data_IF_388727286765
#
_entry.id   IF_388727286765
#
_cell.length_a   1.000
_cell.length_b   1.000
_cell.length_c   1.000
_cell.angle_alpha   90.00
_cell.angle_beta   90.00
_cell.angle_gamma   90.00
#
_symmetry.space_group_name_H-M   'P 1'
#
loop_
_entity.id
_entity.type
_entity.pdbx_description
1 polymer ?
#
# COMPACT_ATOMS: atom_id res chain seq x y z
N UNK A 1 -61.50 -19.85 -19.35
CA UNK A 1 -60.93 -19.01 -20.62
C UNK A 1 -59.48 -18.64 -20.26
N UNK A 2 -58.21 -19.38 -21.04
CA UNK A 2 -56.78 -18.46 -20.97
C UNK A 2 -57.17 -17.31 -21.35
N UNK A 3 -55.77 -16.27 -20.49
CA UNK A 3 -55.54 -15.11 -21.09
C UNK A 3 -55.09 -15.35 -21.91
N UNK A 4 -55.21 -14.08 -23.01
CA UNK A 4 -54.57 -13.29 -24.24
C UNK A 4 -53.09 -13.59 -24.28
N UNK A 5 -52.63 -14.40 -25.31
CA UNK A 5 -51.05 -14.69 -25.06
C UNK A 5 -50.38 -16.03 -24.45
N UNK A 6 -51.45 -16.25 -23.62
CA UNK A 6 -51.29 -18.13 -23.22
C UNK A 6 -50.97 -19.04 -24.23
N UNK A 7 -50.33 -19.81 -24.35
CA UNK A 7 -49.93 -20.80 -24.78
C UNK A 7 -49.22 -22.51 -24.56
N UNK A 8 -49.49 -23.42 -25.24
CA UNK A 8 -49.31 -24.26 -24.28
C UNK A 8 -48.14 -25.39 -25.37
N UNK A 9 -46.70 -25.82 -25.16
CA UNK A 9 -45.74 -26.08 -25.66
C UNK A 9 -45.47 -27.60 -25.09
N UNK A 10 -45.19 -28.58 -25.89
CA UNK A 10 -44.58 -29.90 -25.32
C UNK A 10 -43.31 -29.82 -24.73
N UNK A 11 -42.64 -30.18 -23.75
CA UNK A 11 -41.61 -29.91 -23.16
C UNK A 11 -41.19 -31.53 -22.98
N UNK A 12 -40.25 -32.00 -24.24
CA UNK A 12 -39.57 -33.24 -24.42
C UNK A 12 -38.47 -33.91 -23.27
N UNK A 13 -38.16 -33.05 -22.06
CA UNK A 13 -37.11 -32.98 -20.90
C UNK A 13 -37.80 -32.70 -19.81
N UNK A 14 -39.25 -32.55 -19.90
CA UNK A 14 -40.03 -32.57 -18.80
C UNK A 14 -39.53 -31.27 -17.72
N UNK A 15 -40.14 -30.43 -17.19
CA UNK A 15 -40.14 -29.24 -16.37
C UNK A 15 -39.47 -29.42 -14.53
N UNK A 16 -38.94 -28.51 -14.25
CA UNK A 16 -38.86 -28.50 -12.53
C UNK A 16 -39.84 -27.42 -12.42
N UNK A 17 -40.65 -28.10 -11.17
CA UNK A 17 -41.66 -27.20 -10.54
C UNK A 17 -41.10 -26.34 -9.73
N UNK A 18 -41.57 -25.20 -8.92
CA UNK A 18 -41.01 -24.39 -7.81
C UNK A 18 -40.76 -25.40 -6.89
N UNK A 19 -41.95 -26.34 -6.17
CA UNK A 19 -41.16 -27.38 -5.50
C UNK A 19 -39.73 -28.57 -5.77
N UNK A 20 -39.34 -27.91 -6.59
CA UNK A 20 -38.16 -28.85 -7.28
C UNK A 20 -38.43 -30.09 -7.27
N UNK A 21 -39.45 -30.32 -7.93
CA UNK A 21 -39.80 -31.78 -8.26
C UNK A 21 -40.03 -31.84 -9.61
N UNK A 22 -38.98 -32.93 -10.09
CA UNK A 22 -38.95 -32.95 -11.73
C UNK A 22 -40.15 -33.64 -12.34
N UNK A 23 -40.77 -32.97 -13.16
CA UNK A 23 -41.97 -33.93 -14.23
C UNK A 23 -40.75 -34.74 -15.22
N UNK A 24 -41.64 -35.23 -15.68
CA UNK A 24 -41.62 -36.52 -17.46
C UNK A 24 -41.81 -35.82 -18.31
N UNK A 25 -41.95 -36.18 -19.82
CA UNK A 25 -42.37 -35.26 -20.72
C UNK A 25 -43.74 -35.08 -20.67
N UNK A 26 -43.85 -33.72 -20.50
CA UNK A 26 -45.40 -33.39 -20.24
C UNK A 26 -45.45 -31.82 -21.56
N UNK A 27 -47.16 -31.70 -20.89
CA UNK A 27 -47.41 -30.07 -22.02
C UNK A 27 -47.12 -28.89 -20.87
N UNK A 28 -46.94 -28.12 -21.17
CA UNK A 28 -46.82 -26.91 -20.33
C UNK A 28 -47.58 -25.78 -20.76
N UNK A 29 -48.43 -25.48 -20.10
CA UNK A 29 -49.31 -24.00 -20.30
C UNK A 29 -48.39 -22.98 -19.98
N UNK A 30 -47.73 -22.17 -20.78
CA UNK A 30 -47.11 -20.85 -20.50
C UNK A 30 -48.27 -20.00 -20.15
N UNK A 31 -48.71 -18.85 -19.09
CA UNK A 31 -49.25 -17.88 -19.38
C UNK A 31 -48.93 -16.75 -18.65
N UNK A 32 -48.89 -15.79 -19.96
CA UNK A 32 -47.90 -14.29 -19.57
C UNK A 32 -47.94 -13.75 -18.27
N UNK A 33 -46.97 -13.23 -17.58
CA UNK A 33 -46.96 -12.76 -15.89
C UNK A 33 -48.02 -11.13 -16.40
N UNK A 34 -48.60 -11.59 -15.11
CA UNK A 34 -49.64 -10.36 -15.11
C UNK A 34 -48.98 -8.90 -15.07
N UNK A 35 -49.67 -8.01 -15.92
CA UNK A 35 -48.79 -6.62 -15.98
C UNK A 35 -48.63 -6.00 -14.45
N UNK A 36 -49.82 -6.18 -13.31
CA UNK A 36 -49.62 -5.71 -12.02
C UNK A 36 -49.01 -6.46 -10.95
N UNK A 37 -47.41 -7.15 -11.26
CA UNK A 37 -46.96 -7.26 -10.35
C UNK A 37 -45.62 -6.38 -10.27
N UNK A 38 -46.02 -4.93 -9.63
CA UNK A 38 -44.74 -4.15 -9.12
C UNK A 38 -44.01 -5.26 -8.63
N UNK A 39 -42.47 -5.63 -8.84
CA UNK A 39 -41.62 -6.17 -7.94
C UNK A 39 -41.61 -5.37 -6.56
N UNK A 40 -42.07 -5.85 -5.38
CA UNK A 40 -41.25 -5.32 -4.24
C UNK A 40 -40.08 -5.78 -4.45
N UNK A 41 -39.48 -5.25 -5.50
CA UNK A 41 -37.77 -5.59 -5.36
C UNK A 41 -37.31 -4.81 -4.24
N UNK A 42 -37.20 -5.32 -3.18
CA UNK A 42 -35.93 -4.98 -1.99
C UNK A 42 -35.24 -3.82 -2.71
N UNK A 43 -35.91 -3.16 -1.68
CA UNK A 43 -34.56 -2.01 -1.61
C UNK A 43 -34.13 -1.65 -0.18
N UNK A 44 -33.24 -3.18 -0.53
CA UNK A 44 -32.13 -3.51 0.41
C UNK A 44 -31.35 -2.18 0.28
N UNK A 45 -30.83 -0.96 0.50
CA UNK A 45 -30.05 -0.21 0.48
C UNK A 45 -28.93 -1.27 1.10
N UNK A 46 -27.92 -0.78 0.06
CA UNK A 46 -26.49 -1.81 -0.25
C UNK A 46 -26.29 -1.20 1.47
N UNK A 47 -25.66 -2.19 2.14
CA UNK A 47 -25.36 -1.78 3.75
C UNK A 47 -24.29 -0.73 3.39
N UNK A 48 -24.46 0.20 3.93
CA UNK A 48 -23.68 1.64 4.17
C UNK A 48 -22.50 1.33 4.62
N UNK A 49 -21.09 1.39 3.53
CA UNK A 49 -20.01 1.02 3.85
C UNK A 49 -19.61 1.80 4.77
N UNK A 50 -19.15 1.08 5.98
CA UNK A 50 -18.57 1.97 7.12
C UNK A 50 -17.63 2.91 6.42
N UNK A 51 -18.32 4.30 6.83
CA UNK A 51 -17.65 5.44 6.80
C UNK A 51 -16.28 5.71 6.80
N UNK A 52 -15.21 5.54 5.36
CA UNK A 52 -13.91 4.82 5.64
C UNK A 52 -13.03 5.97 6.86
N UNK A 53 -12.89 5.63 7.98
CA UNK A 53 -12.24 6.12 9.62
C UNK A 53 -11.29 7.30 8.44
N UNK A 54 -12.02 8.61 8.63
CA UNK A 54 -10.49 9.17 8.86
C UNK A 54 -9.56 9.14 9.41
N UNK A 55 -7.82 9.34 8.93
CA UNK A 55 -7.18 8.58 9.49
C UNK A 55 -6.71 9.38 10.38
N UNK A 56 -6.77 9.18 11.59
CA UNK A 56 -6.29 10.41 12.73
C UNK A 56 -5.20 10.73 12.16
N UNK A 57 -4.87 12.00 12.16
CA UNK A 57 -3.89 12.69 12.45
C UNK A 57 -2.56 12.38 13.22
N UNK A 58 -1.07 12.17 13.23
CA UNK A 58 -0.24 11.72 13.85
C UNK A 58 -0.35 12.45 15.01
N UNK A 59 -0.17 11.76 15.52
CA UNK A 59 -0.48 12.53 17.05
C UNK A 59 1.45 12.96 17.44
N UNK A 60 2.17 12.19 17.03
CA UNK A 60 3.76 13.11 17.29
C UNK A 60 4.41 13.27 16.25
N UNK A 61 5.25 14.70 15.96
CA UNK A 61 5.61 15.13 14.86
C UNK A 61 7.29 14.69 14.35
N UNK A 62 7.69 13.37 15.33
CA UNK A 62 8.79 12.98 14.92
C UNK A 62 8.30 11.77 14.19
N UNK A 63 9.35 11.68 13.07
CA UNK A 63 9.49 10.45 12.24
C UNK A 63 9.76 9.12 13.01
N UNK A 64 9.01 8.08 12.75
CA UNK A 64 9.55 6.59 13.50
C UNK A 64 8.91 6.69 14.86
N UNK A 65 8.07 7.72 15.44
CA UNK A 65 7.39 7.65 16.78
C UNK A 65 5.68 8.08 16.92
N UNK A 66 5.50 7.25 17.62
CA UNK A 66 3.75 7.38 17.57
C UNK A 66 3.53 7.01 19.12
N UNK A 67 2.30 7.67 19.26
CA UNK A 67 2.14 7.56 20.17
C UNK A 67 1.04 6.56 20.89
N UNK A 68 1.02 6.03 21.94
CA UNK A 68 -0.26 4.72 22.03
C UNK A 68 -0.85 4.96 24.05
N UNK A 69 -1.97 5.35 23.17
CA UNK A 69 -2.83 5.63 24.47
C UNK A 69 -4.03 4.68 24.02
N UNK A 70 -3.71 3.79 25.43
CA UNK A 70 -4.83 2.61 25.12
C UNK A 70 -5.73 2.34 26.53
N UNK A 71 -6.34 3.59 27.17
CA UNK A 71 -7.13 3.51 28.18
C UNK A 71 -7.51 2.42 28.65
N UNK A 72 -8.73 1.60 28.15
CA UNK A 72 -8.85 0.11 28.50
C UNK A 72 -7.99 -0.55 29.16
N UNK A 73 -6.56 -0.36 28.22
CA UNK A 73 -5.71 -1.63 28.98
C UNK A 73 -4.55 -0.28 30.19
N UNK A 74 -4.96 0.44 30.46
CA UNK A 74 -4.37 1.79 31.22
C UNK A 74 -2.77 1.80 30.61
N UNK A 75 -2.39 1.42 28.79
CA UNK A 75 -0.77 1.70 28.06
C UNK A 75 -1.15 2.75 27.59
N UNK A 76 -0.27 3.45 28.16
CA UNK A 76 0.30 4.76 27.63
C UNK A 76 1.40 5.01 27.48
N UNK A 77 2.02 5.48 26.31
CA UNK A 77 3.63 5.44 26.07
C UNK A 77 3.39 6.10 24.33
N UNK A 78 5.32 5.40 23.84
CA UNK A 78 5.67 5.99 22.86
C UNK A 78 6.30 4.65 21.74
N UNK A 79 5.74 4.02 21.14
CA UNK A 79 6.51 3.19 20.04
C UNK A 79 7.26 3.89 18.95
N UNK A 80 8.41 3.21 19.46
CA UNK A 80 9.56 3.51 18.12
C UNK A 80 9.70 2.16 17.27
N UNK A 81 9.81 3.00 16.13
CA UNK A 81 9.89 1.76 14.73
C UNK A 81 11.34 2.49 13.69
N UNK A 82 12.28 1.88 13.96
CA UNK A 82 13.41 2.01 12.82
C UNK A 82 13.65 0.91 12.02
N UNK A 83 13.10 1.03 10.69
CA UNK A 83 12.94 0.22 9.43
C UNK A 83 14.52 0.47 8.68
N UNK A 84 15.20 -0.66 8.49
CA UNK A 84 16.42 -0.47 7.55
C UNK A 84 17.08 -1.60 7.19
N UNK A 85 17.44 -1.51 5.74
CA UNK A 85 17.70 -2.88 5.04
C UNK A 85 16.92 -3.92 5.13
N UNK A 86 15.56 -3.91 5.53
CA UNK A 86 15.04 -5.00 5.43
C UNK A 86 14.47 -5.71 7.04
N UNK A 87 15.51 -4.88 8.20
CA UNK A 87 15.30 -4.97 9.60
C UNK A 87 14.48 -3.90 10.16
N UNK A 88 13.34 -4.54 10.83
CA UNK A 88 12.36 -4.04 11.69
C UNK A 88 12.86 -3.50 13.22
N UNK A 89 13.82 -2.76 13.63
CA UNK A 89 13.73 -2.39 15.39
C UNK A 89 12.72 -1.65 16.18
N UNK A 90 12.36 -1.99 17.06
CA UNK A 90 11.24 -1.59 17.37
C UNK A 90 11.18 -1.67 19.19
N UNK A 91 11.10 -0.26 19.54
CA UNK A 91 11.07 -0.58 21.24
C UNK A 91 9.49 0.30 22.04
N UNK A 92 9.24 -0.13 22.87
CA UNK A 92 7.87 1.09 23.56
C UNK A 92 8.23 0.96 24.59
N UNK A 93 8.28 3.12 25.04
CA UNK A 93 8.62 3.67 26.24
C UNK A 93 7.03 4.19 26.90
N UNK A 94 7.09 3.10 28.40
CA UNK A 94 5.61 3.83 28.95
C UNK A 94 5.73 4.87 29.26
N UNK A 95 4.78 5.86 29.27
CA UNK A 95 5.04 6.91 30.28
C UNK A 95 5.14 6.86 31.81
N UNK A 96 4.40 5.82 32.29
CA UNK A 96 4.73 4.90 33.55
C UNK A 96 6.31 5.09 34.15
N UNK A 97 6.87 4.56 33.23
CA UNK A 97 8.35 3.86 33.37
C UNK A 97 9.37 5.07 33.43
N UNK A 98 9.12 6.03 32.62
CA UNK A 98 10.15 6.95 32.05
C UNK A 98 9.22 8.08 33.06
N UNK A 99 8.25 8.20 33.44
CA UNK A 99 7.71 9.02 34.51
C UNK A 99 6.61 9.74 34.00
N UNK A 100 6.95 10.40 32.91
CA UNK A 100 5.89 11.38 32.17
C UNK A 100 5.76 10.93 30.64
N UNK A 101 4.93 12.05 30.01
CA UNK A 101 4.54 11.83 29.00
C UNK A 101 5.90 12.07 27.57
N UNK A 102 6.79 13.71 28.41
CA UNK A 102 7.38 14.28 27.87
C UNK A 102 8.99 13.77 28.29
N UNK A 103 9.10 13.03 29.00
CA UNK A 103 10.55 11.95 29.36
C UNK A 103 10.24 10.57 28.45
N UNK A 104 9.40 10.15 28.25
CA UNK A 104 8.88 9.01 27.58
C UNK A 104 9.13 9.34 26.70
N UNK A 105 8.96 11.01 25.62
CA UNK A 105 8.65 10.65 24.31
C UNK A 105 10.71 11.31 24.24
N UNK A 106 11.41 12.23 25.42
CA UNK A 106 12.45 11.98 24.56
C UNK A 106 13.55 10.40 24.78
N UNK A 107 13.18 10.20 25.88
CA UNK A 107 13.87 8.88 25.40
C UNK A 107 13.55 7.73 24.49
N UNK A 108 12.56 8.23 23.74
CA UNK A 108 11.94 7.35 22.15
C UNK A 108 13.30 7.66 20.86
N UNK A 109 12.87 9.24 21.54
CA UNK A 109 13.77 9.66 20.63
C UNK A 109 15.09 9.75 20.08
N UNK A 110 15.85 9.60 21.52
CA UNK A 110 17.02 9.13 21.93
C UNK A 110 17.22 7.58 21.90
N UNK A 111 16.84 6.80 22.11
CA UNK A 111 16.50 5.89 21.38
C UNK A 111 16.82 5.53 19.75
N UNK A 112 16.01 5.87 19.12
CA UNK A 112 15.80 5.67 17.72
C UNK A 112 16.91 6.87 17.62
N UNK A 113 17.41 7.70 17.52
CA UNK A 113 18.75 8.44 16.79
C UNK A 113 19.78 7.57 17.20
N UNK A 114 19.88 6.67 18.25
CA UNK A 114 21.28 5.87 18.94
C UNK A 114 21.24 4.17 17.73
N UNK A 115 19.94 4.17 17.42
CA UNK A 115 19.55 2.89 16.89
C UNK A 115 19.99 3.38 15.07
N UNK A 116 19.29 4.54 14.72
CA UNK A 116 19.83 4.76 13.41
C UNK A 116 21.25 5.19 13.33
N UNK A 117 21.89 5.56 14.16
CA UNK A 117 23.54 5.65 13.90
C UNK A 117 23.81 3.74 13.73
N UNK A 118 23.70 3.67 14.98
CA UNK A 118 23.98 1.97 14.83
C UNK A 118 23.66 1.21 14.11
N UNK A 119 22.91 1.10 13.15
CA UNK A 119 22.31 0.03 11.79
C UNK A 119 23.07 1.26 10.38
N UNK A 120 23.83 2.05 10.77
CA UNK A 120 24.37 2.92 9.93
C UNK A 120 22.87 4.14 9.06
N UNK A 121 21.84 4.20 9.32
CA UNK A 121 20.66 4.56 8.94
C UNK A 121 20.86 6.46 9.01
N UNK A 122 20.69 6.79 7.44
CA UNK A 122 21.14 8.09 7.43
C UNK A 122 19.80 8.75 8.27
N UNK A 123 19.83 9.86 9.30
CA UNK A 123 18.96 10.47 10.17
C UNK A 123 18.21 11.72 8.90
N UNK A 124 16.95 11.54 8.45
CA UNK A 124 16.20 12.12 8.06
C UNK A 124 14.66 12.09 8.05
N UNK A 125 14.02 13.18 8.00
CA UNK A 125 12.57 13.35 7.87
C UNK A 125 12.03 12.53 6.56
N UNK A 126 12.51 12.92 5.53
CA UNK A 126 12.86 12.21 3.90
C UNK A 126 12.20 10.81 4.09
N UNK A 127 11.28 10.07 3.35
CA UNK A 127 11.66 8.76 3.12
C UNK A 127 12.74 8.05 2.29
N UNK A 128 13.43 7.09 3.15
CA UNK A 128 14.44 6.58 2.12
C UNK A 128 14.52 5.27 2.24
N UNK A 129 14.70 4.45 1.17
CA UNK A 129 14.98 3.20 0.97
C UNK A 129 16.30 3.06 0.93
N UNK A 130 16.36 1.28 2.48
CA UNK A 130 17.65 0.75 2.93
C UNK A 130 18.74 -0.32 1.59
N UNK A 131 16.60 -0.97 0.81
CA UNK A 131 17.30 -2.08 -0.08
C UNK A 131 16.46 -1.70 -1.64
N UNK A 132 17.31 -2.28 -2.33
CA UNK A 132 17.03 -2.24 -3.95
C UNK A 132 15.98 -3.12 -3.92
N UNK A 133 14.88 -2.73 -5.25
CA UNK A 133 14.23 -3.61 -5.53
C UNK A 133 14.59 -4.17 -6.59
N UNK A 134 13.81 -5.75 -6.52
CA UNK A 134 14.33 -6.65 -7.16
C UNK A 134 15.87 -7.03 -7.31
N UNK A 135 16.30 -7.87 -8.78
CA UNK A 135 17.71 -7.80 -8.88
C UNK A 135 18.61 -6.51 -9.17
N UNK A 136 18.36 -5.18 -8.41
CA UNK A 136 19.16 -4.05 -8.95
C UNK A 136 20.22 -4.06 -8.15
N UNK A 137 20.81 -3.57 -8.48
CA UNK A 137 22.61 -3.53 -7.90
C UNK A 137 22.44 -2.19 -6.61
N UNK A 138 21.99 -1.51 -6.42
CA UNK A 138 21.74 -0.22 -5.62
C UNK A 138 20.67 0.17 -5.72
N UNK A 139 19.80 0.55 -4.69
CA UNK A 139 18.74 1.81 -4.33
C UNK A 139 18.86 2.76 -5.20
N UNK A 140 17.62 2.47 -6.36
CA UNK A 140 17.47 3.69 -7.42
C UNK A 140 18.45 4.12 -8.23
N UNK A 141 19.29 2.39 -8.96
CA UNK A 141 20.33 2.33 -10.12
C UNK A 141 19.32 0.99 -10.78
N UNK A 142 19.42 0.73 -11.63
CA UNK A 142 18.69 -0.03 -12.79
C UNK A 142 19.48 -0.37 -13.96
N UNK A 143 19.79 -1.53 -14.74
CA UNK A 143 20.32 -1.77 -16.05
C UNK A 143 19.03 -1.74 -17.06
N UNK A 144 18.95 -1.02 -17.81
CA UNK A 144 17.75 -0.92 -18.97
C UNK A 144 18.41 -0.87 -20.22
N UNK A 145 17.51 -1.63 -21.09
CA UNK A 145 17.67 -2.11 -22.53
C UNK A 145 16.84 -1.21 -23.53
N UNK A 146 17.24 -0.38 -24.05
CA UNK A 146 16.49 0.38 -24.63
C UNK A 146 17.36 0.76 -26.36
N UNK A 147 16.17 0.41 -27.48
CA UNK A 147 16.97 1.05 -28.87
C UNK A 147 18.12 0.22 -28.77
N UNK A 148 17.86 -1.07 -29.03
CA UNK A 148 19.85 -1.71 -29.17
C UNK A 148 21.09 -1.29 -28.04
N UNK A 149 20.57 -0.52 -26.97
CA UNK A 149 21.86 -0.17 -26.62
C UNK A 149 21.40 -0.24 -24.80
N UNK A 150 22.51 -0.80 -24.19
CA UNK A 150 22.23 -1.12 -22.47
C UNK A 150 22.85 -0.04 -21.94
N UNK A 151 21.95 0.56 -20.92
CA UNK A 151 22.81 1.74 -19.77
C UNK A 151 22.33 1.32 -18.72
N UNK A 152 22.90 2.16 -17.88
CA UNK A 152 22.94 2.34 -16.55
C UNK A 152 22.09 3.87 -16.11
N UNK A 153 20.95 2.73 -15.48
CA UNK A 153 20.15 4.43 -15.34
C UNK A 153 19.86 4.94 -13.39
N UNK A 154 20.45 5.98 -13.46
CA UNK A 154 20.16 6.42 -11.77
C UNK A 154 19.15 7.67 -11.27
N UNK A 155 18.17 6.77 -10.90
CA UNK A 155 17.15 8.05 -10.58
C UNK A 155 16.77 8.24 -9.07
N UNK A 156 16.45 9.48 -8.39
CA UNK A 156 16.40 9.98 -7.54
C UNK A 156 15.30 10.74 -7.28
N UNK A 157 14.95 11.52 -6.42
CA UNK A 157 13.81 12.27 -6.28
C UNK A 157 14.99 13.65 -5.33
N UNK A 158 14.43 14.86 -5.85
CA UNK A 158 15.23 16.35 -5.55
C UNK A 158 14.73 16.80 -4.53
N UNK A 159 15.59 18.26 -4.60
CA UNK A 159 15.48 18.52 -2.79
C UNK A 159 13.72 18.67 -2.76
N UNK A 160 12.79 19.36 -3.54
CA UNK A 160 11.44 19.66 -4.02
C UNK A 160 10.47 18.43 -4.34
N UNK A 161 11.18 17.08 -3.92
CA UNK A 161 10.23 15.67 -4.07
C UNK A 161 10.25 15.20 -5.62
N UNK A 162 10.71 15.93 -6.55
CA UNK A 162 10.45 15.87 -7.82
C UNK A 162 11.53 14.61 -8.66
N UNK A 163 10.83 13.63 -9.22
CA UNK A 163 12.01 12.69 -9.86
C UNK A 163 12.79 13.16 -11.01
N UNK A 164 14.17 12.63 -10.48
CA UNK A 164 15.51 13.43 -11.57
C UNK A 164 16.18 11.12 -12.13
N UNK A 165 16.41 11.78 -13.02
CA UNK A 165 16.91 10.54 -13.51
C UNK A 165 18.44 10.75 -14.56
N UNK A 166 19.40 10.04 -14.22
CA UNK A 166 20.76 10.27 -15.44
C UNK A 166 21.04 8.86 -15.91
N UNK A 167 21.28 8.93 -16.99
CA UNK A 167 21.83 7.73 -17.90
C UNK A 167 23.19 7.59 -18.07
N UNK A 168 23.76 6.40 -18.26
CA UNK A 168 25.25 5.88 -18.34
C UNK A 168 25.10 5.02 -19.28
N UNK A 169 25.43 5.36 -20.85
CA UNK A 169 25.73 4.27 -21.72
C UNK A 169 26.75 3.31 -21.31
N UNK A 170 26.52 1.74 -21.40
CA UNK A 170 27.37 0.61 -21.26
C UNK A 170 28.41 0.84 -22.58
N UNK A 171 28.19 1.09 -23.78
CA UNK A 171 29.08 0.92 -25.13
C UNK A 171 29.42 2.46 -24.61
N UNK A 172 29.50 3.26 -24.34
CA UNK A 172 30.34 4.04 -24.40
C UNK A 172 31.34 4.49 -23.23
N UNK A 173 30.94 3.15 -21.76
CA UNK A 173 32.18 3.19 -20.86
C UNK A 173 32.52 2.26 -20.58
N UNK A 174 31.76 0.89 -20.90
CA UNK A 174 31.76 -0.07 -20.33
C UNK A 174 31.35 -0.66 -19.63
N UNK A 175 30.86 -1.86 -18.88
CA UNK A 175 30.14 -1.69 -17.78
C UNK A 175 30.09 -1.74 -16.49
N UNK A 176 31.60 -1.88 -15.88
CA UNK A 176 32.16 -1.76 -14.79
C UNK A 176 31.99 0.07 -14.39
N UNK A 177 32.71 0.65 -15.40
CA UNK A 177 32.31 2.35 -15.41
C UNK A 177 31.07 3.02 -15.85
N UNK A 178 30.19 2.54 -16.01
CA UNK A 178 28.76 2.65 -16.39
C UNK A 178 27.95 2.40 -15.03
N UNK A 179 28.35 1.54 -14.27
CA UNK A 179 27.60 1.15 -13.18
C UNK A 179 28.22 2.35 -11.77
N UNK A 180 29.62 2.07 -12.11
CA UNK A 180 30.23 3.13 -10.78
C UNK A 180 29.78 4.67 -10.99
N UNK A 181 29.66 5.13 -11.72
CA UNK A 181 28.93 6.51 -12.83
C UNK A 181 27.41 6.44 -12.28
N UNK A 182 26.74 5.59 -12.45
CA UNK A 182 25.40 5.90 -12.17
C UNK A 182 25.18 5.24 -10.52
N UNK A 183 26.32 4.73 -9.66
CA UNK A 183 26.11 4.85 -8.42
C UNK A 183 26.98 5.87 -7.71
N UNK A 184 27.54 6.65 -8.09
CA UNK A 184 28.06 7.69 -7.65
C UNK A 184 27.09 9.08 -7.74
N UNK A 185 26.61 9.08 -9.24
CA UNK A 185 25.66 10.13 -9.31
C UNK A 185 24.53 9.84 -8.26
N UNK A 186 24.09 8.64 -8.13
CA UNK A 186 22.93 8.55 -7.36
C UNK A 186 23.52 9.10 -5.54
N UNK A 187 24.44 8.37 -5.19
CA UNK A 187 25.12 8.58 -4.07
C UNK A 187 25.01 10.28 -3.40
N UNK A 188 25.70 11.08 -4.53
CA UNK A 188 25.92 12.62 -4.78
C UNK A 188 24.63 13.21 -4.65
N UNK A 189 23.64 12.98 -4.80
CA UNK A 189 22.16 13.40 -5.40
C UNK A 189 21.64 13.15 -3.72
N UNK A 190 21.71 12.42 -3.26
CA UNK A 190 20.91 11.34 -1.94
C UNK A 190 21.43 12.27 -1.22
N UNK A 191 23.00 12.68 -0.77
CA UNK A 191 23.84 13.58 -0.05
C UNK A 191 22.82 15.01 -0.43
N UNK A 192 23.18 15.54 -1.25
CA UNK A 192 22.51 16.92 -1.42
C UNK A 192 21.02 16.79 -0.77
N UNK A 193 19.86 15.60 -1.20
CA UNK A 193 18.67 15.48 -0.58
C UNK A 193 18.81 15.55 0.70
N UNK A 194 19.85 14.70 1.91
CA UNK A 194 19.79 14.34 3.19
C UNK A 194 19.45 16.04 3.94
N UNK A 195 21.14 16.77 2.97
CA UNK A 195 21.13 17.82 3.90
C UNK A 195 20.66 19.23 3.80
N UNK A 196 19.93 19.09 2.80
CA UNK A 196 18.55 20.33 2.65
C UNK A 196 17.43 19.83 2.99
N UNK A 197 16.86 20.96 3.67
CA UNK A 197 15.52 20.31 4.76
C UNK A 197 14.10 20.64 3.59
N UNK A 198 13.19 20.48 3.54
CA UNK A 198 11.78 20.58 2.32
C UNK A 198 11.54 22.15 3.49
N UNK A 199 11.34 22.91 2.27
CA UNK A 199 10.78 24.06 2.04
C UNK A 199 9.10 23.74 2.26
#
# INVERSE_FOLDING_TARGET
MYRDGSFVQWEEAGVTLPNGKRSGPSFVLWVPAPANLADPAATVEPPAQPARRLRRGKTTRHKGVTRIDHPAKRTFGYMVRVAWKGQIHHKFFSDKRCGDRLAALDAAVQWRDMTEIEIGKPRTERMVFGKPGGNNPVVGVSRRHENHTDYYEATWLNTEGRAQRTRFSIAKHGERKALRLAIAARQRNERIRYRTPRD
#
